data_IF_275252554098
#
_entry.id   IF_275252554098
#
_cell.length_a   1.000
_cell.length_b   1.000
_cell.length_c   1.000
_cell.angle_alpha   90.00
_cell.angle_beta   90.00
_cell.angle_gamma   90.00
#
_symmetry.space_group_name_H-M   'P 1'
#
loop_
_entity.id
_entity.type
_entity.pdbx_description
1 polymer ?
#
# COMPACT_ATOMS: atom_id res chain seq x y z
N UNK A 1 -17.42 -3.83 20.28
CA UNK A 1 -16.85 -4.16 19.16
C UNK A 1 -16.96 -3.69 18.03
N UNK A 2 -16.18 -3.40 16.54
CA UNK A 2 -16.33 -2.35 15.78
C UNK A 2 -17.79 -3.30 14.94
N UNK A 3 -18.88 -2.54 14.52
CA UNK A 3 -19.93 -2.56 14.09
C UNK A 3 -19.87 -2.87 12.74
N UNK A 4 -21.29 -3.32 11.98
CA UNK A 4 -21.67 -3.46 10.37
C UNK A 4 -21.03 -2.21 9.80
N UNK A 5 -21.15 -0.85 10.30
CA UNK A 5 -20.70 0.44 9.53
C UNK A 5 -19.05 0.36 9.68
N UNK A 6 -18.10 -0.39 10.55
CA UNK A 6 -16.97 -0.30 10.02
C UNK A 6 -16.49 -1.23 9.12
N UNK A 7 -17.24 -2.51 8.86
CA UNK A 7 -16.80 -3.45 8.16
C UNK A 7 -17.33 -2.55 6.34
N UNK A 8 -17.92 -1.84 6.66
CA UNK A 8 -18.74 -0.92 5.13
C UNK A 8 -17.66 0.08 4.81
N UNK A 9 -17.04 0.67 6.09
CA UNK A 9 -16.35 1.68 6.04
C UNK A 9 -15.04 1.02 5.38
N UNK A 10 -14.15 0.36 5.96
CA UNK A 10 -13.29 -0.85 5.40
C UNK A 10 -13.28 -0.92 3.60
N UNK A 11 -14.50 -1.79 3.48
CA UNK A 11 -15.05 -2.23 2.05
C UNK A 11 -14.78 -1.21 1.37
N UNK A 12 -15.69 -0.13 1.43
CA UNK A 12 -15.66 1.03 0.69
C UNK A 12 -14.36 1.86 0.89
N UNK A 13 -13.41 2.03 1.52
CA UNK A 13 -12.17 2.90 1.54
C UNK A 13 -11.15 1.71 1.00
N UNK A 14 -10.71 0.66 0.79
CA UNK A 14 -10.33 -0.78 0.22
C UNK A 14 -10.54 -0.48 -1.05
N UNK A 15 -12.00 -0.48 -1.58
CA UNK A 15 -12.45 -0.62 -3.09
C UNK A 15 -11.78 1.09 -3.72
N UNK A 16 -11.88 2.26 -2.73
CA UNK A 16 -11.32 3.38 -3.70
C UNK A 16 -9.81 3.55 -3.47
N UNK A 17 -9.24 3.00 -2.62
CA UNK A 17 -7.79 2.79 -2.43
C UNK A 17 -7.17 2.01 -3.90
N UNK A 18 -7.92 0.67 -3.95
CA UNK A 18 -7.26 -0.03 -5.40
C UNK A 18 -7.23 0.15 -6.51
N UNK A 19 -8.47 1.33 -6.55
CA UNK A 19 -8.56 2.17 -7.84
C UNK A 19 -7.50 2.72 -8.69
N UNK A 20 -7.06 3.52 -7.42
CA UNK A 20 -5.97 4.54 -7.05
C UNK A 20 -4.10 3.62 -7.35
N UNK A 21 -4.47 2.03 -7.03
CA UNK A 21 -3.09 1.28 -6.58
C UNK A 21 -3.04 0.68 -8.03
N UNK A 22 -3.98 1.01 -9.34
CA UNK A 22 -3.97 -0.50 -10.05
C UNK A 22 -2.65 0.22 -11.38
N UNK A 23 -2.51 1.60 -11.12
CA UNK A 23 -1.26 2.01 -11.84
C UNK A 23 -0.11 1.39 -11.32
N UNK A 24 0.12 1.41 -10.41
CA UNK A 24 1.46 0.99 -9.86
C UNK A 24 1.64 -0.54 -10.31
N UNK A 25 0.59 -1.32 -10.10
CA UNK A 25 0.76 -2.96 -10.99
C UNK A 25 1.32 -2.70 -12.05
N UNK A 26 0.52 -2.15 -13.19
CA UNK A 26 1.01 -1.96 -14.22
C UNK A 26 2.61 -1.56 -13.77
N UNK A 27 3.03 -0.72 -13.20
CA UNK A 27 4.75 -0.44 -13.00
C UNK A 27 5.50 -1.28 -12.75
N UNK A 28 5.08 -2.32 -11.94
CA UNK A 28 5.78 -3.20 -11.08
C UNK A 28 6.03 -4.40 -12.03
N UNK A 29 4.98 -4.64 -13.15
CA UNK A 29 4.79 -5.49 -14.43
C UNK A 29 5.67 -4.99 -15.32
N UNK A 30 5.96 -4.12 -15.52
CA UNK A 30 7.08 -3.15 -16.51
C UNK A 30 8.39 -3.22 -16.22
N UNK A 31 8.46 -3.15 -14.95
CA UNK A 31 9.53 -3.32 -14.31
C UNK A 31 10.15 -4.18 -13.99
N UNK A 32 9.80 -5.24 -13.66
CA UNK A 32 9.58 -6.84 -13.59
C UNK A 32 10.26 -7.26 -15.14
N UNK A 33 9.65 -6.75 -16.19
CA UNK A 33 9.77 -7.98 -17.21
C UNK A 33 10.95 -6.75 -18.17
N UNK A 34 10.97 -5.51 -17.90
CA UNK A 34 12.82 -4.80 -18.54
C UNK A 34 13.82 -4.94 -17.39
N UNK A 35 13.75 -4.76 -16.32
CA UNK A 35 15.15 -5.44 -15.42
C UNK A 35 15.30 -6.91 -15.61
N UNK A 36 14.34 -7.62 -15.77
CA UNK A 36 14.52 -9.61 -16.02
C UNK A 36 15.37 -8.86 -17.09
N UNK A 37 15.24 -8.40 -18.44
CA UNK A 37 15.29 -8.91 -19.79
C UNK A 37 16.64 -8.63 -19.52
N UNK A 38 16.94 -7.13 -19.31
CA UNK A 38 18.27 -6.57 -19.32
C UNK A 38 19.63 -7.48 -18.45
N UNK A 39 18.65 -8.13 -17.26
CA UNK A 39 19.47 -8.93 -16.71
C UNK A 39 20.31 -10.25 -17.11
N UNK A 40 19.02 -10.78 -18.02
CA UNK A 40 19.30 -11.97 -18.56
C UNK A 40 20.00 -12.04 -20.06
N UNK A 41 20.51 -10.43 -20.34
CA UNK A 41 21.55 -10.40 -21.21
C UNK A 41 22.89 -9.93 -20.76
N UNK A 42 22.74 -10.48 -19.11
CA UNK A 42 23.96 -9.97 -18.46
C UNK A 42 24.31 -8.32 -18.67
N UNK A 43 23.56 -7.83 -18.68
CA UNK A 43 23.76 -6.31 -18.81
C UNK A 43 23.00 -5.15 -17.78
N UNK A 44 23.97 -5.70 -16.52
CA UNK A 44 23.58 -5.23 -14.98
C UNK A 44 23.67 -3.70 -14.92
N UNK A 45 24.53 -2.54 -16.01
CA UNK A 45 24.62 -1.57 -15.43
C UNK A 45 23.05 -0.54 -16.34
N UNK A 46 22.29 -1.58 -17.56
CA UNK A 46 21.12 -0.73 -17.68
C UNK A 46 20.12 -1.49 -16.83
N UNK A 47 20.12 -2.71 -16.25
CA UNK A 47 19.38 -3.19 -15.37
C UNK A 47 19.20 -2.43 -14.14
N UNK A 48 20.01 -2.38 -13.71
CA UNK A 48 20.55 -0.92 -12.56
C UNK A 48 19.82 0.61 -12.89
N UNK A 49 19.75 1.22 -14.23
CA UNK A 49 19.40 2.51 -14.72
C UNK A 49 17.96 2.19 -14.97
N UNK A 50 17.27 1.00 -14.98
CA UNK A 50 15.99 0.93 -15.25
C UNK A 50 15.60 0.56 -13.81
N UNK A 51 15.91 0.23 -12.60
CA UNK A 51 15.53 0.15 -11.54
C UNK A 51 15.79 1.14 -10.67
N UNK A 52 16.47 2.40 -11.08
CA UNK A 52 16.54 3.44 -10.73
C UNK A 52 15.52 4.41 -10.77
N UNK A 53 15.15 4.75 -12.91
CA UNK A 53 14.00 5.39 -13.26
C UNK A 53 12.51 4.93 -12.21
N UNK A 54 12.51 3.34 -12.28
CA UNK A 54 11.26 3.24 -12.04
C UNK A 54 10.76 3.47 -10.66
N UNK A 55 11.82 3.12 -9.79
CA UNK A 55 11.57 3.88 -8.35
C UNK A 55 11.62 5.01 -8.32
N UNK A 56 11.89 6.16 -9.07
CA UNK A 56 11.47 7.77 -9.27
C UNK A 56 10.54 7.89 -9.54
N UNK A 57 10.45 6.76 -10.52
CA UNK A 57 8.83 7.55 -11.77
C UNK A 57 7.77 6.85 -10.41
N UNK A 58 7.73 6.15 -9.53
CA UNK A 58 6.54 5.41 -8.87
C UNK A 58 6.69 6.53 -7.83
N UNK A 59 8.02 7.03 -6.63
CA UNK A 59 7.56 8.15 -6.23
C UNK A 59 7.24 9.02 -6.42
N UNK A 60 7.15 9.98 -7.80
CA UNK A 60 6.36 10.99 -8.53
C UNK A 60 5.19 10.74 -8.74
N UNK A 61 4.75 9.44 -9.20
CA UNK A 61 3.39 9.15 -9.15
C UNK A 61 2.78 8.97 -8.27
N UNK A 62 3.22 8.62 -6.87
CA UNK A 62 2.94 7.88 -6.10
C UNK A 62 2.45 9.02 -5.11
N UNK A 63 3.12 10.50 -5.36
CA UNK A 63 3.01 11.12 -4.19
C UNK A 63 1.15 12.03 -5.13
N UNK A 64 1.58 11.61 -6.61
CA UNK A 64 0.62 12.72 -7.11
C UNK A 64 -1.23 11.80 -6.38
N UNK A 65 -0.56 10.49 -6.42
CA UNK A 65 -1.81 9.50 -6.32
C UNK A 65 -2.14 9.42 -5.07
N UNK A 66 -1.57 9.72 -3.75
CA UNK A 66 -2.07 9.97 -2.71
C UNK A 66 -2.16 11.45 -2.57
N UNK A 67 -1.85 12.20 -2.96
CA UNK A 67 -2.81 13.91 -2.62
C UNK A 67 -4.45 13.59 -3.59
N UNK A 68 -4.23 13.17 -4.95
CA UNK A 68 -5.23 12.87 -5.17
C UNK A 68 -6.07 11.84 -4.39
N UNK A 69 -6.30 10.82 -3.96
CA UNK A 69 -6.65 9.83 -3.09
C UNK A 69 -7.37 10.66 -1.73
N UNK A 70 -6.66 11.76 -1.23
CA UNK A 70 -6.62 12.26 -0.35
C UNK A 70 -7.77 13.49 -0.41
N UNK A 71 -7.26 14.13 -1.81
CA UNK A 71 -8.46 14.92 -2.09
C UNK A 71 -9.68 14.42 -2.36
N UNK A 72 -9.79 13.22 -2.82
CA UNK A 72 -11.16 12.67 -3.46
C UNK A 72 -12.70 11.94 -2.50
N UNK A 73 -11.83 12.17 -0.62
CA UNK A 73 -12.41 11.76 0.27
C UNK A 73 -13.77 12.34 0.85
N UNK A 74 -13.96 13.34 0.06
CA UNK A 74 -14.57 14.69 0.05
C UNK A 74 -16.08 14.00 -0.72
N UNK A 75 -15.49 13.52 -2.30
CA UNK A 75 -16.91 13.32 -3.01
C UNK A 75 -17.09 11.90 -2.63
N UNK A 76 -16.06 11.07 -2.45
CA UNK A 76 -16.53 9.51 -1.98
C UNK A 76 -17.59 9.57 -0.69
N UNK A 77 -17.66 10.30 -0.17
CA UNK A 77 -18.26 10.49 1.24
C UNK A 77 -19.89 11.32 0.70
N UNK A 78 -19.92 12.00 -0.39
CA UNK A 78 -21.12 12.24 -0.75
C UNK A 78 -21.92 11.20 -1.47
N UNK A 79 -21.12 10.53 -2.25
CA UNK A 79 -21.73 8.97 -3.16
C UNK A 79 -22.66 7.91 -2.31
N UNK A 80 -21.80 7.95 -0.79
CA UNK A 80 -21.99 6.63 -0.02
C UNK A 80 -23.43 7.13 0.96
N UNK A 81 -23.55 8.53 1.16
CA UNK A 81 -24.34 9.39 2.04
C UNK A 81 -24.53 8.15 3.02
N UNK A 82 -23.62 7.83 3.85
CA UNK A 82 -23.89 7.04 5.36
C UNK A 82 -24.12 8.28 6.47
N UNK A 83 -24.42 7.95 7.94
CA UNK A 83 -24.88 8.24 9.15
C UNK A 83 -23.30 9.18 9.45
N UNK A 84 -23.70 10.37 10.16
CA UNK A 84 -22.67 11.33 9.91
C UNK A 84 -21.48 11.01 10.80
N UNK A 85 -21.74 9.89 12.06
CA UNK A 85 -20.70 9.19 12.59
C UNK A 85 -19.92 8.41 11.31
N UNK A 86 -20.39 7.65 10.59
CA UNK A 86 -20.08 6.27 9.78
C UNK A 86 -19.11 7.13 8.71
N UNK A 87 -19.50 8.52 7.93
CA UNK A 87 -18.57 9.46 7.38
C UNK A 87 -17.74 9.90 7.76
N UNK A 88 -17.43 10.55 9.21
CA UNK A 88 -16.38 10.73 9.33
C UNK A 88 -15.15 9.69 9.83
N UNK A 89 -15.38 8.82 9.88
CA UNK A 89 -15.01 7.19 10.03
C UNK A 89 -14.37 6.81 8.82
N UNK A 90 -14.92 7.06 8.03
CA UNK A 90 -14.50 7.04 6.13
C UNK A 90 -13.73 7.78 5.73
N UNK A 91 -14.26 8.97 6.09
CA UNK A 91 -12.97 10.28 5.54
C UNK A 91 -11.37 10.06 6.42
N UNK A 92 -11.63 9.82 7.78
CA UNK A 92 -10.51 9.36 8.57
C UNK A 92 -9.38 8.39 8.15
N UNK A 93 -10.17 7.55 7.44
CA UNK A 93 -9.52 6.07 7.08
C UNK A 93 -9.06 6.03 5.41
N UNK A 94 -9.76 6.84 5.17
CA UNK A 94 -9.29 7.31 3.39
C UNK A 94 -8.22 8.22 3.85
N UNK A 95 -8.04 9.28 4.79
CA UNK A 95 -6.98 10.15 4.95
C UNK A 95 -5.17 8.58 5.21
N UNK A 96 -5.76 7.87 6.27
CA UNK A 96 -4.81 6.65 6.39
C UNK A 96 -4.27 6.23 5.64
N UNK A 97 -5.45 5.63 4.44
CA UNK A 97 -4.87 5.34 3.06
C UNK A 97 -4.15 5.95 2.22
N UNK A 98 -4.30 7.56 2.31
CA UNK A 98 -3.90 8.54 1.33
C UNK A 98 -1.86 8.56 1.91
N UNK A 99 -2.22 8.26 3.04
CA UNK A 99 -0.54 8.33 3.70
C UNK A 99 0.42 7.08 3.80
N UNK A 100 -0.43 5.69 3.96
CA UNK A 100 0.13 4.93 3.60
C UNK A 100 0.37 4.15 2.28
N UNK A 101 0.00 4.93 1.47
CA UNK A 101 0.24 4.24 0.01
C UNK A 101 1.50 4.69 -0.44
N UNK A 102 1.89 5.78 -0.16
CA UNK A 102 3.37 6.13 -0.09
C UNK A 102 4.43 5.19 -0.15
N UNK A 103 4.80 4.77 1.28
CA UNK A 103 5.51 3.10 1.49
C UNK A 103 4.81 2.08 0.75
N UNK A 104 3.77 1.53 0.82
CA UNK A 104 2.98 0.61 0.35
C UNK A 104 3.07 0.26 -1.18
N UNK A 105 3.33 1.47 -2.37
CA UNK A 105 3.30 1.24 -3.43
C UNK A 105 4.65 1.07 -3.82
N UNK A 106 5.64 1.53 -3.35
CA UNK A 106 6.83 1.68 -3.43
C UNK A 106 7.58 0.34 -3.15
N UNK A 107 7.09 0.01 -1.80
CA UNK A 107 7.45 -1.86 -1.54
C UNK A 107 7.01 -2.49 -2.87
N UNK A 108 6.16 -2.16 -3.04
CA UNK A 108 5.33 -3.39 -3.85
C UNK A 108 5.93 -3.41 -5.29
N UNK A 109 6.51 -2.11 -5.96
CA UNK A 109 7.00 -1.98 -6.92
C UNK A 109 9.48 -3.01 -6.58
N UNK A 110 9.21 -2.13 -5.31
CA UNK A 110 10.81 -2.38 -5.40
C UNK A 110 10.90 -4.00 -4.91
N UNK A 111 10.01 -5.13 -4.44
CA UNK A 111 9.47 -6.05 -4.08
C UNK A 111 9.26 -6.83 -5.56
N UNK A 112 7.82 -6.43 -6.13
CA UNK A 112 7.73 -7.50 -7.37
C UNK A 112 7.72 -6.83 -8.29
N UNK A 113 8.36 -5.59 -8.62
CA UNK A 113 9.38 -4.98 -9.76
C UNK A 113 10.48 -5.40 -9.97
N UNK A 114 11.36 -5.30 -9.24
CA UNK A 114 12.76 -4.82 -8.81
C UNK A 114 13.41 -6.45 -8.28
N UNK A 115 13.42 -6.50 -7.09
CA UNK A 115 14.01 -7.59 -6.80
C UNK A 115 13.49 -9.21 -7.36
N UNK A 116 12.50 -9.41 -7.49
CA UNK A 116 11.80 -10.35 -8.13
C UNK A 116 12.62 -11.15 -9.18
N UNK A 117 12.56 -9.74 -9.95
CA UNK A 117 13.23 -10.03 -11.67
C UNK A 117 14.68 -10.23 -11.05
N UNK A 118 15.69 -9.99 -10.33
CA UNK A 118 16.82 -10.14 -9.92
C UNK A 118 16.82 -11.66 -9.14
N UNK A 119 15.87 -12.56 -8.89
CA UNK A 119 15.77 -13.86 -8.71
C UNK A 119 15.51 -13.91 -7.10
N UNK A 120 15.59 -13.16 -6.59
CA UNK A 120 15.41 -12.86 -4.97
C UNK A 120 14.23 -12.89 -4.21
N UNK A 121 13.16 -14.04 -4.90
CA UNK A 121 11.75 -14.09 -4.68
C UNK A 121 11.59 -14.97 -3.50
N UNK A 122 12.46 -15.50 -3.07
CA UNK A 122 12.37 -16.25 -1.51
C UNK A 122 12.31 -14.96 -0.31
N UNK A 123 13.18 -14.11 -0.47
CA UNK A 123 13.72 -13.37 0.37
C UNK A 123 12.29 -12.28 0.40
N UNK A 124 11.70 -11.68 -0.88
CA UNK A 124 10.42 -11.10 -0.74
C UNK A 124 9.42 -11.83 -0.50
N UNK A 125 9.24 -13.00 -0.52
CA UNK A 125 8.03 -14.01 0.27
C UNK A 125 8.10 -13.64 1.44
N UNK A 126 9.28 -14.47 2.11
CA UNK A 126 9.39 -13.81 3.86
C UNK A 126 9.65 -12.67 4.44
N UNK A 127 9.76 -11.60 3.73
CA UNK A 127 9.53 -10.57 4.08
C UNK A 127 8.45 -9.98 4.00
N UNK A 128 7.05 -10.51 3.09
CA UNK A 128 6.05 -10.21 3.30
C UNK A 128 5.09 -10.98 4.45
N UNK A 129 5.64 -12.32 4.39
CA UNK A 129 4.79 -13.28 5.11
C UNK A 129 5.48 -12.64 6.98
N UNK A 130 6.50 -12.50 7.08
CA UNK A 130 6.90 -12.16 8.16
C UNK A 130 6.01 -10.42 8.53
N UNK A 131 6.59 -9.69 8.04
CA UNK A 131 5.75 -8.33 7.73
C UNK A 131 4.27 -8.10 8.49
N UNK A 132 3.18 -9.05 7.66
CA UNK A 132 1.79 -8.91 7.70
C UNK A 132 1.53 -10.37 9.07
N UNK A 133 2.32 -11.18 9.35
CA UNK A 133 2.39 -12.53 10.38
C UNK A 133 3.07 -11.78 11.87
N UNK A 134 3.86 -11.03 11.53
CA UNK A 134 4.43 -10.92 13.02
C UNK A 134 4.53 -9.43 13.04
N UNK A 135 3.98 -8.26 12.31
CA UNK A 135 3.80 -6.76 12.92
C UNK A 135 2.44 -6.34 12.41
N UNK A 136 1.73 -6.95 11.27
CA UNK A 136 0.07 -6.53 11.04
C UNK A 136 -0.74 -7.37 12.12
N UNK A 137 -0.69 -8.41 12.44
CA UNK A 137 -1.72 -9.08 13.03
C UNK A 137 -1.59 -9.22 14.29
N UNK A 138 -0.78 -9.06 15.41
CA UNK A 138 -0.65 -8.85 16.20
C UNK A 138 -0.75 -6.99 16.49
N UNK A 139 -0.22 -6.15 16.06
CA UNK A 139 -0.82 -5.18 15.98
C UNK A 139 -2.41 -5.00 16.07
N UNK A 140 -3.04 -5.43 14.72
CA UNK A 140 -4.60 -5.35 14.99
C UNK A 140 -5.23 -6.09 15.79
N UNK A 141 -4.54 -7.56 16.61
CA UNK A 141 -4.88 -7.94 17.67
C UNK A 141 -5.05 -6.49 18.90
N UNK A 142 -4.13 -6.54 19.24
CA UNK A 142 -4.32 -5.51 20.55
C UNK A 142 -4.18 -4.13 20.16
N UNK A 143 -4.72 -3.35 18.66
CA UNK A 143 -5.73 -2.41 18.55
C UNK A 143 -7.11 -2.56 18.76
N UNK A 144 -7.60 -4.11 18.47
CA UNK A 144 -9.14 -4.17 18.52
C UNK A 144 -9.68 -4.47 19.93
N UNK A 145 -8.75 -5.58 20.54
CA UNK A 145 -8.96 -6.49 22.09
C UNK A 145 -8.06 -5.78 22.96
N UNK A 146 -7.29 -4.94 23.02
CA UNK A 146 -6.57 -4.22 24.10
C UNK A 146 -6.89 -3.07 24.18
N UNK A 147 -6.41 -2.18 23.40
CA UNK A 147 -6.69 -1.12 23.53
C UNK A 147 -7.82 -0.25 22.74
N UNK A 148 -9.24 -1.09 21.91
CA UNK A 148 -10.30 -0.56 21.61
C UNK A 148 -10.50 0.40 20.83
N UNK A 149 -9.28 0.59 20.07
CA UNK A 149 -8.77 1.80 19.23
C UNK A 149 -9.69 2.15 17.94
N UNK A 150 -9.85 3.34 17.89
CA UNK A 150 -11.15 3.71 16.89
C UNK A 150 -10.17 3.02 15.23
N UNK A 151 -11.26 2.88 14.01
CA UNK A 151 -10.97 2.26 13.23
C UNK A 151 -9.94 2.52 12.68
N UNK A 152 -9.58 3.99 12.41
CA UNK A 152 -8.45 4.60 11.32
C UNK A 152 -7.23 4.48 12.22
N UNK A 153 -7.15 4.47 13.10
CA UNK A 153 -6.02 4.13 14.31
C UNK A 153 -5.44 2.78 14.07
N UNK A 154 -5.97 1.36 14.25
CA UNK A 154 -6.02 0.05 13.88
C UNK A 154 -5.47 -0.29 12.43
N UNK A 155 -5.77 0.61 11.65
CA UNK A 155 -5.63 0.64 9.85
C UNK A 155 -3.96 0.84 9.64
N UNK A 156 -3.78 2.41 10.09
CA UNK A 156 -2.69 2.89 10.59
C UNK A 156 -1.57 1.92 11.40
N UNK A 157 -1.85 1.03 12.47
CA UNK A 157 -0.98 -0.17 12.91
C UNK A 157 -0.77 -1.12 12.34
N UNK A 158 -1.68 -1.50 11.16
CA UNK A 158 -1.54 -2.54 10.36
C UNK A 158 -0.62 -1.83 9.48
N UNK A 159 -0.73 -1.08 8.72
CA UNK A 159 -0.15 -0.56 8.17
C UNK A 159 1.44 0.01 8.20
N UNK A 160 1.58 0.00 9.47
CA UNK A 160 3.03 0.46 10.00
C UNK A 160 3.76 -0.86 9.63
N UNK A 161 3.92 -2.12 9.19
CA UNK A 161 4.67 -2.95 8.57
C UNK A 161 5.14 -2.60 6.97
N UNK A 162 4.58 -1.59 6.75
CA UNK A 162 5.45 -1.38 5.00
C UNK A 162 6.44 -0.43 5.30
N UNK A 163 6.13 0.14 6.45
CA UNK A 163 7.41 1.44 6.73
C UNK A 163 8.88 -0.06 7.87
N UNK A 164 8.46 -0.90 7.86
CA UNK A 164 9.32 -1.76 8.60
C UNK A 164 9.82 -2.66 7.59
N UNK A 165 9.35 -3.11 6.41
CA UNK A 165 9.71 -3.79 5.07
C UNK A 165 10.51 -3.30 4.32
N UNK A 166 10.19 -1.50 4.17
CA UNK A 166 11.21 -0.72 3.45
C UNK A 166 12.51 -0.12 4.22
N UNK A 167 12.30 -0.59 5.41
CA UNK A 167 14.14 -0.77 6.07
C UNK A 167 14.87 -1.77 6.30
N UNK A 168 14.29 -2.86 5.60
CA UNK A 168 14.94 -3.87 5.30
C UNK A 168 14.91 -4.45 3.81
#
# INVERSE_FOLDING_TARGET
MLGASALAVVQVASTVNDLFQILFFGIGNASAVMIGNELGRRNEDKAYSYAVVFLKMTFAINLVMSVALFLSRGMVINIYDFDQETNIMLANTLAVYAIYMLPKMFTYVLFCGILRSGGDTRFCMLLDLLGVWVIGVPLAFLGVLVFHLPLHIIVAMVFFEEWVKLYF
#
